data_IF_119802041484
#
_entry.id   IF_119802041484
#
_cell.length_a   1.000
_cell.length_b   1.000
_cell.length_c   1.000
_cell.angle_alpha   90.00
_cell.angle_beta   90.00
_cell.angle_gamma   90.00
#
_symmetry.space_group_name_H-M   'P 1'
#
loop_
_entity.id
_entity.type
_entity.pdbx_description
1 polymer ?
#
# COMPACT_ATOMS: atom_id res chain seq x y z
N UNK A 1 23.93 -7.05 -29.82
CA UNK A 1 23.51 -6.72 -28.64
C UNK A 1 23.68 -5.46 -28.38
N UNK A 2 23.05 -4.72 -27.90
CA UNK A 2 23.26 -3.40 -27.48
C UNK A 2 23.02 -2.92 -25.62
N UNK A 3 23.94 -3.04 -24.53
CA UNK A 3 23.52 -2.61 -23.32
C UNK A 3 23.44 -0.90 -23.24
N UNK A 4 22.11 -0.46 -22.52
CA UNK A 4 21.79 0.36 -22.23
C UNK A 4 21.88 0.79 -20.56
N UNK A 5 22.59 1.96 -20.27
CA UNK A 5 22.81 2.46 -19.02
C UNK A 5 20.93 3.36 -18.55
N UNK A 6 20.71 2.95 -17.13
CA UNK A 6 19.77 3.58 -17.01
C UNK A 6 19.49 5.24 -17.51
N UNK A 7 18.63 6.13 -17.72
CA UNK A 7 18.78 7.20 -18.67
C UNK A 7 19.25 7.48 -19.70
N UNK A 8 20.46 6.52 -20.75
CA UNK A 8 21.08 6.58 -21.75
C UNK A 8 19.38 6.35 -23.02
N UNK A 9 20.06 6.80 -24.24
CA UNK A 9 19.05 7.47 -25.25
C UNK A 9 19.22 6.28 -26.21
N UNK A 10 18.26 5.57 -26.89
CA UNK A 10 18.58 4.49 -27.93
C UNK A 10 18.18 4.76 -29.09
N UNK A 11 17.10 6.15 -29.74
CA UNK A 11 17.07 6.67 -30.80
C UNK A 11 16.22 8.01 -30.36
N UNK A 12 16.59 8.57 -31.18
CA UNK A 12 15.45 10.41 -31.35
C UNK A 12 13.80 9.98 -31.88
N UNK A 13 12.98 10.79 -31.66
CA UNK A 13 12.09 11.44 -32.75
C UNK A 13 12.68 11.95 -34.11
N UNK A 14 12.76 11.25 -35.24
CA UNK A 14 12.94 11.49 -36.47
C UNK A 14 13.92 11.16 -36.86
N UNK A 15 14.92 10.28 -36.12
CA UNK A 15 15.31 9.67 -36.64
C UNK A 15 15.42 8.87 -37.78
N UNK A 16 16.27 8.41 -38.90
CA UNK A 16 16.24 7.16 -40.02
C UNK A 16 15.97 5.55 -39.28
N UNK A 17 14.81 5.44 -39.52
CA UNK A 17 14.87 3.64 -38.93
C UNK A 17 15.83 2.75 -39.75
N UNK A 18 16.95 2.64 -39.71
CA UNK A 18 17.85 1.68 -39.89
C UNK A 18 17.44 0.41 -39.23
N UNK A 19 17.48 0.20 -38.06
CA UNK A 19 17.55 -1.04 -36.86
C UNK A 19 16.28 -0.76 -36.47
N UNK A 20 15.32 -2.43 -35.93
CA UNK A 20 14.31 -2.46 -35.39
C UNK A 20 15.11 -3.15 -33.92
N UNK A 21 14.33 -2.89 -32.93
CA UNK A 21 15.16 -2.92 -31.38
C UNK A 21 14.22 -4.28 -30.94
N UNK A 22 14.79 -5.03 -30.09
CA UNK A 22 14.23 -6.23 -29.22
C UNK A 22 14.68 -5.69 -27.87
N UNK A 23 13.99 -5.51 -26.98
CA UNK A 23 13.84 -5.61 -25.97
C UNK A 23 14.42 -6.95 -25.02
N UNK A 24 15.16 -7.51 -24.57
CA UNK A 24 15.41 -8.47 -23.94
C UNK A 24 15.54 -8.21 -22.84
N UNK A 25 16.08 -7.67 -22.11
CA UNK A 25 16.27 -7.35 -20.67
C UNK A 25 15.66 -5.69 -20.17
N UNK A 26 15.41 -5.81 -19.02
CA UNK A 26 15.08 -3.95 -18.68
C UNK A 26 13.83 -3.79 -19.10
N UNK A 27 13.90 -2.00 -19.26
CA UNK A 27 12.68 -1.31 -19.53
C UNK A 27 13.22 -0.04 -19.89
N UNK A 28 12.39 0.06 -21.18
CA UNK A 28 12.28 1.17 -21.64
C UNK A 28 10.88 2.41 -21.94
N UNK A 29 11.47 3.45 -22.34
CA UNK A 29 10.54 4.37 -22.37
C UNK A 29 10.37 4.79 -23.79
N UNK A 30 9.02 4.80 -24.52
CA UNK A 30 9.37 5.87 -25.86
C UNK A 30 8.18 6.82 -25.09
N UNK A 31 8.88 8.43 -25.85
CA UNK A 31 8.61 9.84 -25.16
C UNK A 31 8.53 10.37 -26.40
N UNK A 32 6.91 11.20 -26.48
CA UNK A 32 7.16 12.23 -27.69
C UNK A 32 7.22 13.79 -26.80
N UNK A 33 7.87 14.22 -27.48
CA UNK A 33 8.11 15.86 -26.91
C UNK A 33 6.68 17.12 -27.03
N UNK A 34 6.11 17.45 -26.49
CA UNK A 34 5.13 18.36 -26.99
C UNK A 34 5.05 19.36 -27.25
N UNK A 35 4.52 20.16 -27.58
CA UNK A 35 5.08 21.92 -28.46
C UNK A 35 5.39 22.69 -26.92
N UNK A 36 4.33 22.06 -26.08
CA UNK A 36 4.40 23.01 -24.29
C UNK A 36 6.44 22.73 -24.10
N UNK A 37 6.87 22.09 -24.71
CA UNK A 37 7.98 21.42 -24.05
C UNK A 37 7.78 19.87 -23.00
N UNK A 38 6.91 20.04 -22.55
CA UNK A 38 6.08 18.37 -22.19
C UNK A 38 7.03 17.19 -22.85
N UNK A 39 7.37 16.21 -21.97
CA UNK A 39 7.44 14.59 -22.41
C UNK A 39 6.22 14.17 -22.16
N UNK A 40 5.50 13.31 -23.33
CA UNK A 40 4.38 12.83 -22.84
C UNK A 40 4.71 10.90 -23.22
N UNK A 41 4.78 10.28 -22.43
CA UNK A 41 5.43 8.76 -22.38
C UNK A 41 4.21 7.96 -23.25
N UNK A 42 4.18 7.43 -24.50
CA UNK A 42 3.67 6.76 -25.40
C UNK A 42 3.75 5.18 -24.98
N UNK A 43 4.87 4.83 -24.70
CA UNK A 43 4.92 3.59 -24.64
C UNK A 43 5.84 3.02 -22.89
N UNK A 44 5.55 2.36 -22.49
CA UNK A 44 6.00 1.52 -21.32
C UNK A 44 6.71 0.47 -21.43
N UNK A 45 7.79 -0.11 -22.51
CA UNK A 45 7.86 -1.18 -22.83
C UNK A 45 8.81 -2.49 -22.03
N UNK A 46 8.50 -3.63 -21.29
CA UNK A 46 9.15 -4.55 -20.38
C UNK A 46 9.46 -5.72 -21.28
N UNK A 47 10.99 -5.88 -20.96
CA UNK A 47 11.20 -7.16 -21.69
C UNK A 47 10.52 -8.27 -21.08
N UNK A 48 9.96 -9.12 -21.70
CA UNK A 48 10.82 -9.23 -23.40
C UNK A 48 10.00 -8.34 -24.71
N UNK A 49 10.16 -7.28 -25.53
CA UNK A 49 9.25 -6.54 -25.86
C UNK A 49 9.96 -6.27 -27.61
N UNK A 50 9.15 -6.10 -28.97
CA UNK A 50 10.01 -5.68 -29.85
C UNK A 50 9.27 -4.01 -29.46
N UNK A 51 10.03 -2.80 -29.32
CA UNK A 51 9.93 -1.49 -29.94
C UNK A 51 9.19 -0.83 -31.29
N UNK A 52 8.96 -0.25 -31.13
CA UNK A 52 7.98 0.47 -32.07
C UNK A 52 7.49 -0.08 -33.10
N UNK A 53 6.64 -1.00 -33.14
CA UNK A 53 6.54 -1.82 -33.74
C UNK A 53 5.74 -1.48 -35.08
N UNK A 54 4.51 -0.75 -34.68
CA UNK A 54 4.52 0.22 -35.62
C UNK A 54 4.89 0.84 -36.73
N UNK A 55 5.82 1.63 -35.80
CA UNK A 55 6.60 2.34 -36.70
C UNK A 55 7.33 1.90 -37.27
N UNK A 56 7.73 0.96 -37.49
CA UNK A 56 8.76 0.02 -38.03
C UNK A 56 8.33 -0.49 -39.44
N UNK A 57 6.74 -0.93 -39.25
CA UNK A 57 6.35 -1.21 -40.47
C UNK A 57 5.53 -0.24 -41.24
N UNK A 58 5.27 1.09 -40.65
CA UNK A 58 4.32 2.09 -41.40
C UNK A 58 4.93 3.11 -41.66
N UNK A 59 6.28 3.73 -41.37
CA UNK A 59 7.50 4.55 -41.42
C UNK A 59 8.45 4.24 -41.35
N UNK A 60 9.32 5.36 -41.88
CA UNK A 60 10.29 5.72 -42.60
C UNK A 60 11.59 6.30 -41.34
N UNK A 61 10.53 6.96 -40.58
CA UNK A 61 11.31 7.78 -39.22
C UNK A 61 10.67 7.40 -38.01
N UNK A 62 11.58 7.32 -36.84
CA UNK A 62 11.09 7.03 -35.71
C UNK A 62 10.33 8.43 -34.90
N UNK A 63 8.67 8.01 -35.02
CA UNK A 63 7.97 9.52 -33.90
C UNK A 63 8.43 10.06 -32.76
N UNK A 64 8.75 8.79 -31.91
CA UNK A 64 9.15 9.14 -30.32
C UNK A 64 10.44 8.79 -30.25
N UNK A 65 11.26 9.45 -29.24
CA UNK A 65 12.59 9.19 -28.94
C UNK A 65 12.35 7.90 -27.60
N UNK A 66 13.01 6.95 -27.63
CA UNK A 66 13.04 5.75 -27.11
C UNK A 66 14.16 5.78 -26.27
N UNK A 67 14.29 6.16 -24.37
CA UNK A 67 14.95 6.01 -23.51
C UNK A 67 15.13 4.94 -22.38
N UNK A 68 16.11 4.26 -22.31
CA UNK A 68 16.49 3.10 -20.90
C UNK A 68 15.91 3.96 -19.64
N UNK A 69 15.05 3.01 -18.95
CA UNK A 69 14.84 3.56 -17.37
C UNK A 69 15.44 2.74 -16.63
N UNK A 70 15.88 1.74 -17.01
CA UNK A 70 17.22 0.71 -15.66
C UNK A 70 18.41 -0.12 -17.30
N UNK A 71 18.76 -0.45 -16.13
CA UNK A 71 19.94 -1.15 -16.82
C UNK A 71 19.22 -2.04 -18.14
N UNK A 72 19.41 -1.95 -19.23
CA UNK A 72 18.73 -2.75 -20.50
C UNK A 72 19.12 -3.44 -21.10
N UNK A 73 19.17 -4.57 -21.69
CA UNK A 73 20.19 -5.05 -23.11
C UNK A 73 18.71 -5.29 -24.13
N UNK A 74 19.08 -4.86 -25.28
CA UNK A 74 18.46 -4.98 -26.02
C UNK A 74 19.21 -5.06 -28.05
N UNK A 75 18.35 -5.82 -28.53
CA UNK A 75 18.84 -6.44 -29.43
C UNK A 75 18.56 -5.91 -30.92
N UNK A 76 19.37 -5.13 -31.76
CA UNK A 76 19.36 -4.35 -32.87
C UNK A 76 19.12 -5.60 -33.99
N UNK A 77 18.23 -5.17 -34.57
CA UNK A 77 18.25 -6.40 -36.22
C UNK A 77 18.05 -4.92 -37.21
N UNK A 78 18.90 -5.31 -38.36
CA UNK A 78 18.43 -4.43 -39.72
C UNK A 78 17.19 -4.68 -40.23
N UNK A 79 16.13 -3.40 -40.53
CA UNK A 79 15.10 -2.92 -41.11
C UNK A 79 14.86 -3.80 -42.13
N UNK A 80 15.68 -3.76 -43.27
CA UNK A 80 15.54 -4.65 -44.18
C UNK A 80 15.72 -6.10 -44.05
N UNK A 81 16.43 -6.12 -43.30
CA UNK A 81 16.71 -8.07 -43.10
C UNK A 81 15.33 -8.42 -42.81
N UNK A 82 14.85 -7.48 -41.66
CA UNK A 82 13.80 -8.08 -40.75
C UNK A 82 12.58 -7.99 -41.78
N UNK A 83 12.27 -6.67 -42.59
CA UNK A 83 11.09 -6.51 -43.81
C UNK A 83 11.68 -7.74 -44.82
N UNK A 84 12.46 -8.19 -45.59
CA UNK A 84 12.60 -9.20 -46.40
C UNK A 84 12.13 -10.61 -45.57
N UNK A 85 12.32 -10.70 -44.41
CA UNK A 85 12.38 -12.14 -43.50
C UNK A 85 10.26 -12.12 -43.34
N UNK A 86 10.17 -11.05 -42.99
CA UNK A 86 8.28 -10.98 -42.41
C UNK A 86 8.01 -11.12 -43.97
N UNK A 87 8.37 -10.77 -45.33
CA UNK A 87 8.08 -11.39 -46.48
C UNK A 87 8.03 -12.48 -47.13
N UNK A 88 8.88 -13.07 -46.58
CA UNK A 88 9.06 -15.03 -47.05
C UNK A 88 8.73 -15.58 -46.11
N UNK A 89 8.23 -15.70 -44.81
CA UNK A 89 7.89 -16.36 -43.50
C UNK A 89 6.33 -15.89 -43.48
N UNK A 90 5.21 -16.49 -43.91
CA UNK A 90 4.27 -16.60 -43.28
C UNK A 90 3.67 -16.29 -42.10
N UNK A 91 4.39 -17.60 -41.50
CA UNK A 91 4.50 -17.51 -39.77
C UNK A 91 4.54 -16.49 -38.93
N UNK A 92 6.07 -15.85 -39.38
CA UNK A 92 6.40 -14.91 -38.88
C UNK A 92 5.58 -13.64 -38.41
N UNK A 93 5.00 -12.89 -40.10
CA UNK A 93 3.94 -12.18 -40.85
C UNK A 93 3.17 -12.34 -39.69
N UNK A 94 2.25 -13.82 -39.58
CA UNK A 94 0.75 -13.82 -38.98
C UNK A 94 1.59 -13.24 -37.22
N UNK A 95 2.61 -13.69 -36.61
CA UNK A 95 2.74 -13.35 -35.54
C UNK A 95 2.52 -11.98 -35.02
N UNK A 96 3.50 -11.30 -36.13
CA UNK A 96 3.41 -9.87 -36.16
C UNK A 96 2.33 -8.97 -35.57
N UNK A 97 1.47 -9.20 -37.03
CA UNK A 97 -0.10 -9.32 -37.06
C UNK A 97 -0.88 -9.16 -36.13
N UNK A 98 -0.85 -10.52 -34.99
CA UNK A 98 -1.22 -11.04 -34.10
C UNK A 98 -0.85 -10.11 -32.87
N UNK A 99 0.79 -9.39 -32.71
CA UNK A 99 0.75 -8.57 -31.90
C UNK A 99 0.68 -7.12 -31.50
N UNK A 100 0.41 -6.53 -33.43
CA UNK A 100 0.01 -5.38 -33.68
C UNK A 100 -1.42 -5.54 -33.16
N UNK A 101 -2.73 -6.34 -33.23
CA UNK A 101 -3.85 -6.38 -33.09
C UNK A 101 -4.25 -6.49 -32.11
N UNK A 102 -3.55 -7.35 -30.86
CA UNK A 102 -3.43 -7.44 -29.23
C UNK A 102 -2.97 -6.20 -28.82
N UNK A 103 -2.14 -4.95 -29.58
CA UNK A 103 -1.50 -3.51 -28.65
C UNK A 103 -2.60 -3.08 -29.50
N UNK A 104 -3.23 -3.05 -30.41
CA UNK A 104 -4.12 -2.18 -31.19
C UNK A 104 -5.67 -2.36 -30.05
N UNK A 105 -6.18 -3.45 -29.92
CA UNK A 105 -7.14 -3.81 -29.35
C UNK A 105 -6.91 -3.67 -27.56
N UNK A 106 -5.52 -3.34 -26.92
CA UNK A 106 -5.23 -2.69 -25.73
C UNK A 106 -5.55 -1.05 -25.86
N UNK A 107 -4.81 -0.25 -27.09
CA UNK A 107 -4.73 0.61 -26.81
C UNK A 107 -6.78 1.16 -27.00
N UNK A 108 -7.23 0.54 -27.74
CA UNK A 108 -8.61 0.46 -27.60
C UNK A 108 -9.42 0.58 -26.70
N UNK A 109 -9.18 -0.43 -26.36
CA UNK A 109 -9.91 -0.64 -24.93
C UNK A 109 -9.34 0.56 -23.30
N UNK A 110 -7.97 1.01 -23.67
CA UNK A 110 -7.09 2.23 -22.93
C UNK A 110 -7.84 3.22 -22.96
N UNK A 111 -7.91 3.68 -24.41
CA UNK A 111 -9.24 4.67 -25.15
C UNK A 111 -10.27 4.38 -24.62
N UNK A 112 -10.97 3.46 -24.59
CA UNK A 112 -12.59 3.23 -24.50
C UNK A 112 -13.22 3.49 -22.91
N UNK A 113 -12.28 2.83 -22.30
CA UNK A 113 -12.58 2.39 -20.98
C UNK A 113 -12.25 3.50 -19.77
N UNK A 114 -11.33 4.73 -19.84
CA UNK A 114 -10.82 4.96 -19.06
C UNK A 114 -10.70 6.59 -19.27
N UNK A 115 -11.31 7.47 -20.33
CA UNK A 115 -11.05 9.05 -20.42
C UNK A 115 -12.43 9.83 -20.56
N UNK A 116 -13.51 9.19 -20.40
CA UNK A 116 -14.43 10.14 -20.59
C UNK A 116 -15.35 10.30 -19.56
N UNK A 117 -14.71 10.14 -17.67
CA UNK A 117 -15.42 10.29 -16.80
C UNK A 117 -14.53 9.62 -15.08
N UNK A 118 -13.38 8.72 -15.40
CA UNK A 118 -12.85 8.27 -14.42
C UNK A 118 -12.09 9.81 -13.68
N UNK A 119 -12.15 9.44 -12.34
CA UNK A 119 -11.12 10.56 -11.32
C UNK A 119 -9.84 9.34 -11.45
N UNK A 120 -8.91 10.05 -11.18
CA UNK A 120 -7.33 9.99 -10.63
C UNK A 120 -7.19 8.43 -9.97
N UNK A 121 -8.03 8.56 -9.22
CA UNK A 121 -8.00 7.33 -8.13
C UNK A 121 -8.41 6.12 -8.90
N UNK A 122 -9.37 6.09 -9.99
CA UNK A 122 -9.66 5.24 -11.03
C UNK A 122 -9.17 4.53 -11.90
N UNK A 123 -8.14 5.61 -12.29
CA UNK A 123 -7.22 5.14 -13.62
C UNK A 123 -6.05 4.69 -12.99
N UNK A 124 -5.99 4.97 -11.69
CA UNK A 124 -4.65 4.22 -10.66
C UNK A 124 -4.78 2.62 -10.69
N UNK A 125 -6.57 2.54 -9.98
CA UNK A 125 -6.63 1.39 -9.46
C UNK A 125 -6.54 0.16 -10.68
N UNK A 126 -7.32 0.71 -12.22
CA UNK A 126 -7.35 -0.12 -13.18
C UNK A 126 -6.02 -0.36 -13.28
N UNK A 127 -5.04 0.78 -13.70
CA UNK A 127 -3.64 -0.02 -13.99
C UNK A 127 -3.06 -0.88 -13.21
N UNK A 128 -3.64 -0.87 -11.66
CA UNK A 128 -3.29 -2.01 -10.97
C UNK A 128 -3.64 -3.26 -11.32
N UNK A 129 -5.10 -3.05 -11.35
CA UNK A 129 -5.83 -4.40 -11.89
C UNK A 129 -5.22 -5.08 -12.85
N UNK A 130 -5.25 -4.35 -14.29
CA UNK A 130 -4.30 -4.65 -15.20
C UNK A 130 -3.44 -4.82 -15.23
N UNK A 131 -2.24 -4.77 -14.09
CA UNK A 131 -1.11 -5.79 -13.75
C UNK A 131 -1.19 -6.76 -13.04
N UNK A 132 -1.82 -6.90 -12.27
CA UNK A 132 -2.37 -7.93 -10.95
C UNK A 132 -3.35 -9.40 -11.89
N UNK A 133 -3.40 -8.85 -13.09
CA UNK A 133 -4.31 -10.17 -13.99
C UNK A 133 -5.65 -10.27 -13.46
N UNK A 134 -5.83 -11.94 -13.92
CA UNK A 134 -7.49 -12.16 -13.72
C UNK A 134 -7.27 -12.85 -12.52
N UNK A 135 -7.30 -13.22 -11.84
CA UNK A 135 -7.11 -13.48 -10.09
C UNK A 135 -7.43 -12.50 -9.40
N UNK A 136 -8.64 -12.15 -9.17
CA UNK A 136 -9.05 -11.16 -8.34
C UNK A 136 -10.02 -12.37 -7.32
N UNK A 137 -9.98 -12.50 -6.17
CA UNK A 137 -10.47 -13.56 -5.38
C UNK A 137 -11.42 -12.61 -4.31
N UNK A 138 -12.53 -12.77 -3.91
CA UNK A 138 -13.56 -11.89 -2.78
C UNK A 138 -12.80 -11.09 -1.81
N UNK A 139 -11.89 -11.49 -1.35
CA UNK A 139 -11.30 -11.05 -0.18
C UNK A 139 -9.82 -11.40 -0.09
N UNK A 140 -8.75 -11.22 0.50
CA UNK A 140 -7.32 -11.21 0.34
C UNK A 140 -6.87 -9.76 -0.20
N UNK A 141 -5.55 -9.88 -0.38
CA UNK A 141 -4.54 -9.31 -1.32
C UNK A 141 -3.84 -9.89 -2.30
N UNK A 142 -4.06 -8.68 -3.85
CA UNK A 142 -3.29 -9.23 -4.78
C UNK A 142 -1.87 -8.00 -4.66
N UNK A 143 -0.54 -8.39 -4.62
CA UNK A 143 0.86 -7.32 -4.78
C UNK A 143 1.18 -7.06 -6.22
N UNK A 144 1.36 -5.70 -6.72
CA UNK A 144 1.63 -5.57 -7.96
C UNK A 144 2.95 -4.55 -7.46
N UNK A 145 3.99 -5.26 -7.94
CA UNK A 145 5.38 -4.49 -8.10
C UNK A 145 5.45 -3.78 -9.45
N UNK A 146 5.49 -2.41 -8.56
CA UNK A 146 5.77 -1.60 -9.63
C UNK A 146 7.09 -1.52 -10.35
N UNK A 147 7.49 -1.45 -11.34
CA UNK A 147 8.88 -2.11 -12.13
C UNK A 147 9.32 -0.83 -12.34
N UNK A 148 8.25 0.30 -13.02
CA UNK A 148 8.42 1.69 -13.32
C UNK A 148 8.56 2.82 -11.92
N UNK A 149 9.58 4.03 -11.68
CA UNK A 149 9.18 4.99 -10.90
C UNK A 149 7.62 5.37 -11.37
N UNK A 150 6.90 5.83 -9.82
CA UNK A 150 5.76 6.70 -9.97
C UNK A 150 5.22 7.73 -10.64
N UNK A 151 7.04 8.59 -11.40
CA UNK A 151 6.80 9.82 -12.10
C UNK A 151 6.43 8.83 -13.35
N UNK A 152 6.93 8.10 -14.22
CA UNK A 152 6.92 7.30 -15.31
C UNK A 152 5.36 6.87 -15.30
N UNK A 153 4.84 5.79 -14.13
CA UNK A 153 3.61 5.16 -14.36
C UNK A 153 2.70 6.24 -14.43
N UNK A 154 2.76 7.85 -13.60
CA UNK A 154 1.80 9.13 -13.74
C UNK A 154 2.08 9.69 -15.09
N UNK A 155 2.79 9.01 -15.65
CA UNK A 155 3.01 9.85 -17.16
C UNK A 155 2.00 8.89 -18.22
N UNK A 156 2.64 7.67 -18.17
CA UNK A 156 2.22 7.19 -19.02
C UNK A 156 -0.16 6.61 -18.84
N UNK A 157 -0.42 6.73 -17.27
CA UNK A 157 -1.96 7.07 -17.25
C UNK A 157 -2.54 8.20 -16.71
N UNK A 158 -1.51 9.34 -17.98
CA UNK A 158 -1.43 10.61 -18.25
C UNK A 158 -1.90 11.66 -16.93
N UNK A 159 -1.69 11.57 -16.07
CA UNK A 159 -1.77 12.27 -14.54
C UNK A 159 -0.39 12.99 -14.64
N UNK A 160 -0.29 13.91 -13.85
CA UNK A 160 0.99 14.61 -12.92
C UNK A 160 1.50 13.44 -12.07
N UNK A 161 2.71 13.55 -11.27
CA UNK A 161 3.35 12.80 -10.85
C UNK A 161 2.80 13.31 -9.28
N UNK A 162 2.48 14.41 -9.05
CA UNK A 162 1.48 14.82 -7.66
C UNK A 162 0.51 14.36 -7.31
N UNK A 163 -0.66 14.21 -8.69
CA UNK A 163 -1.50 14.02 -8.83
C UNK A 163 -2.02 12.93 -8.68
N UNK A 164 -1.01 11.71 -9.07
CA UNK A 164 -1.08 10.01 -9.14
C UNK A 164 -0.26 10.18 -7.18
N UNK A 165 0.17 11.03 -7.18
CA UNK A 165 0.64 10.79 -5.23
C UNK A 165 -0.92 10.90 -4.46
N UNK A 166 -1.43 12.55 -4.99
CA UNK A 166 -2.86 12.59 -4.56
C UNK A 166 -3.70 11.22 -4.90
N UNK A 167 -3.58 10.68 -5.47
CA UNK A 167 -5.03 9.70 -6.27
C UNK A 167 -4.61 8.63 -5.27
N UNK A 168 -2.96 8.40 -5.19
CA UNK A 168 -3.27 6.88 -4.78
C UNK A 168 -2.83 6.88 -3.24
N UNK A 169 -2.76 8.10 -2.46
CA UNK A 169 -3.23 8.63 -1.38
C UNK A 169 -4.52 8.19 -0.81
N UNK A 170 -5.20 8.98 -1.50
CA UNK A 170 -6.54 8.72 -1.83
C UNK A 170 -7.61 7.15 -1.58
N UNK A 171 -6.79 6.21 -2.16
CA UNK A 171 -6.76 4.80 -2.75
C UNK A 171 -6.06 4.29 -1.02
N UNK A 172 -5.08 4.37 -0.92
CA UNK A 172 -4.92 4.53 0.45
C UNK A 172 -5.87 4.20 1.84
N UNK A 173 -6.30 5.88 1.81
CA UNK A 173 -7.16 6.23 2.74
C UNK A 173 -8.34 5.62 2.76
N UNK A 174 -9.35 4.87 1.70
CA UNK A 174 -10.03 4.32 1.16
C UNK A 174 -9.83 2.76 1.90
N UNK A 175 -8.93 1.97 2.35
CA UNK A 175 -7.87 1.24 2.30
C UNK A 175 -8.24 0.07 0.81
N UNK A 176 -8.34 0.54 -0.36
CA UNK A 176 -8.46 -0.08 -1.53
C UNK A 176 -6.85 -0.52 -2.24
N UNK A 177 -5.83 0.37 -1.16
CA UNK A 177 -4.61 -0.51 -1.42
C UNK A 177 -3.59 -0.42 -0.54
N UNK A 178 -2.64 -0.59 0.04
CA UNK A 178 -1.39 -0.70 0.65
C UNK A 178 -0.22 -0.46 0.11
N UNK A 179 0.67 0.60 0.53
CA UNK A 179 2.01 0.75 -0.29
C UNK A 179 3.02 0.72 0.59
N UNK A 180 3.79 -0.34 -0.27
CA UNK A 180 5.18 -0.45 0.73
C UNK A 180 6.32 -0.40 -0.47
N UNK A 181 6.83 0.73 -0.59
CA UNK A 181 7.71 0.88 -1.21
C UNK A 181 7.64 0.96 -2.76
N UNK A 182 7.87 0.06 -3.42
CA UNK A 182 7.42 0.02 -5.00
C UNK A 182 6.66 -1.22 -4.99
N UNK A 183 6.35 -2.22 -4.31
CA UNK A 183 5.31 -3.16 -3.69
C UNK A 183 3.80 -2.02 -3.74
N UNK A 184 2.24 -2.97 -4.32
CA UNK A 184 1.16 -2.04 -3.83
C UNK A 184 0.58 -3.24 -3.76
N UNK A 185 0.01 -3.46 -3.28
CA UNK A 185 -1.16 -4.83 -2.62
C UNK A 185 -2.88 -3.99 -2.32
N UNK A 186 -3.40 -4.33 -3.91
CA UNK A 186 -4.71 -4.06 -4.12
C UNK A 186 -5.51 -5.35 -2.69
N UNK A 187 -6.25 -4.59 -1.66
CA UNK A 187 -7.24 -5.45 -0.94
C UNK A 187 -8.54 -5.41 -1.63
N UNK A 188 -8.94 -6.79 -1.85
CA UNK A 188 -10.22 -7.12 -2.83
C UNK A 188 -11.41 -7.34 -2.07
N UNK A 189 -11.14 -7.54 -0.86
CA UNK A 189 -12.70 -7.04 -0.29
C UNK A 189 -13.07 -5.33 0.17
N UNK A 190 -11.91 -4.95 -0.53
CA UNK A 190 -12.48 -3.30 -0.25
C UNK A 190 -12.65 -3.04 -1.95
N UNK A 191 -12.57 -3.84 -3.24
CA UNK A 191 -12.60 -3.12 -4.23
C UNK A 191 -14.78 -3.37 -4.66
N UNK A 192 -15.46 -3.63 -3.72
CA UNK A 192 -16.88 -3.95 -3.65
C UNK A 192 -17.15 -2.67 -2.77
N UNK A 193 -18.30 -1.85 -3.60
CA UNK A 193 -19.16 -1.02 -2.43
C UNK A 193 -19.76 -1.75 -1.49
N UNK A 194 -19.15 -1.86 -0.18
CA UNK A 194 -20.36 -2.73 0.52
C UNK A 194 -21.17 -1.15 1.37
N UNK A 195 -22.30 -0.99 0.81
CA UNK A 195 -23.72 -0.45 1.72
C UNK A 195 -24.57 -1.72 1.93
N UNK A 196 -25.10 -1.41 2.91
CA UNK A 196 -26.14 -2.31 3.64
C UNK A 196 -27.03 -2.95 2.47
N UNK A 197 -26.70 -4.08 1.97
CA UNK A 197 -27.98 -4.97 1.44
C UNK A 197 -27.73 -4.74 -0.09
N UNK A 198 -26.48 -4.08 -0.64
CA UNK A 198 -26.48 -4.07 -2.34
C UNK A 198 -24.85 -4.50 -2.32
N UNK A 199 -24.42 -5.71 -3.23
CA UNK A 199 -23.65 -6.45 -3.48
C UNK A 199 -23.55 -6.76 -4.86
N UNK A 200 -22.72 -6.19 -5.41
CA UNK A 200 -22.51 -5.90 -6.93
C UNK A 200 -21.64 -4.78 -7.52
N UNK A 201 -21.50 -3.95 -6.89
CA UNK A 201 -21.43 -2.56 -7.71
C UNK A 201 -19.67 -2.37 -7.12
N UNK A 202 -19.24 -2.50 -7.95
CA UNK A 202 -17.29 -2.08 -8.30
C UNK A 202 -17.61 -0.63 -7.75
N UNK A 203 -16.69 -0.56 -6.50
CA UNK A 203 -16.05 1.04 -6.31
C UNK A 203 -16.26 1.78 -7.37
N UNK A 204 -17.44 3.15 -7.58
CA UNK A 204 -17.10 4.12 -8.43
C UNK A 204 -16.64 5.22 -7.68
N UNK A 205 -15.61 5.65 -8.26
CA UNK A 205 -14.69 6.96 -7.16
C UNK A 205 -15.71 7.82 -8.24
N UNK A 206 -16.54 8.31 -7.38
CA UNK A 206 -17.48 9.82 -7.85
C UNK A 206 -16.07 11.23 -8.22
N UNK A 207 -16.52 11.65 -8.78
CA UNK A 207 -14.97 13.25 -9.34
C UNK A 207 -15.94 14.13 -8.09
N UNK A 208 -15.19 14.47 -7.53
CA UNK A 208 -15.23 15.48 -6.23
C UNK A 208 -15.49 17.05 -7.48
N UNK A 209 -16.32 17.39 -7.16
CA UNK A 209 -16.35 19.15 -7.87
C UNK A 209 -15.02 19.65 -7.20
N UNK A 210 -14.96 20.58 -8.57
CA UNK A 210 -13.91 21.43 -8.25
C UNK A 210 -13.96 22.59 -6.72
N UNK A 211 -13.41 22.43 -5.70
CA UNK A 211 -13.76 23.60 -4.99
C UNK A 211 -14.80 23.64 -4.43
N UNK A 212 -15.48 22.70 -2.95
CA UNK A 212 -15.87 23.55 -2.25
C UNK A 212 -14.75 23.03 -1.01
N UNK A 213 -14.29 23.81 0.10
CA UNK A 213 -13.82 23.65 0.43
C UNK A 213 -13.81 22.67 1.65
N UNK A 214 -12.82 21.99 2.07
CA UNK A 214 -13.84 20.73 3.22
C UNK A 214 -14.60 21.89 4.09
N UNK A 215 -16.26 21.53 4.09
CA UNK A 215 -16.70 22.65 4.95
C UNK A 215 -16.25 22.68 6.02
N UNK A 216 -15.41 24.05 6.45
CA UNK A 216 -15.38 23.70 8.09
C UNK A 216 -17.16 23.86 8.91
N UNK A 217 -16.68 22.52 9.54
CA UNK A 217 -18.06 21.63 10.16
C UNK A 217 -18.59 20.29 9.40
N UNK A 218 -17.77 19.70 8.75
CA UNK A 218 -18.42 18.23 8.10
C UNK A 218 -17.90 17.18 9.16
N UNK A 219 -18.67 17.05 9.96
CA UNK A 219 -18.81 16.08 10.98
C UNK A 219 -18.55 14.85 10.58
N UNK A 220 -17.06 14.06 11.26
CA UNK A 220 -16.82 13.15 11.02
C UNK A 220 -17.29 11.78 11.20
N UNK A 221 -17.77 10.98 10.56
CA UNK A 221 -18.64 9.62 11.29
C UNK A 221 -17.87 9.11 12.36
N UNK A 222 -18.88 8.03 12.94
CA UNK A 222 -18.22 7.75 14.43
C UNK A 222 -17.37 6.72 14.20
N UNK A 223 -17.37 5.53 13.70
CA UNK A 223 -16.10 4.61 12.71
C UNK A 223 -15.13 5.22 12.63
N UNK A 224 -15.33 6.21 11.53
CA UNK A 224 -14.17 7.00 10.98
C UNK A 224 -13.16 7.49 11.73
N UNK A 225 -13.63 8.23 12.83
CA UNK A 225 -13.44 8.92 14.85
C UNK A 225 -12.91 7.68 15.27
N UNK A 226 -13.49 6.66 15.65
CA UNK A 226 -13.08 5.36 16.21
C UNK A 226 -11.59 4.81 15.60
N UNK A 227 -11.50 4.83 14.90
CA UNK A 227 -10.39 4.69 13.74
C UNK A 227 -9.12 5.37 13.86
N UNK A 228 -9.91 6.74 13.47
CA UNK A 228 -8.60 7.85 14.17
C UNK A 228 -7.90 7.77 15.35
N UNK A 229 -8.75 7.40 16.20
CA UNK A 229 -8.16 7.75 17.24
C UNK A 229 -7.19 6.57 17.80
N UNK A 230 -8.19 5.05 17.47
CA UNK A 230 -7.27 3.99 17.54
C UNK A 230 -5.77 3.83 16.54
N UNK A 231 -6.07 4.92 15.41
CA UNK A 231 -4.55 4.64 14.66
C UNK A 231 -3.15 4.80 15.53
N UNK A 232 -3.42 6.02 17.03
CA UNK A 232 -2.41 6.46 17.66
C UNK A 232 -2.11 4.76 18.74
N UNK A 233 -2.76 4.11 18.90
CA UNK A 233 -2.45 2.83 19.51
C UNK A 233 -1.65 1.82 18.27
N UNK A 234 -1.87 1.91 17.54
CA UNK A 234 -0.98 0.86 16.27
C UNK A 234 0.39 1.63 16.14
N UNK A 235 0.09 3.24 16.11
CA UNK A 235 1.72 3.59 15.54
C UNK A 235 2.64 3.34 16.77
N UNK A 236 2.44 3.27 17.69
CA UNK A 236 3.09 3.59 19.12
C UNK A 236 3.58 2.18 18.65
N UNK A 237 3.17 1.17 18.88
CA UNK A 237 3.62 -0.01 19.02
C UNK A 237 4.80 -0.26 17.61
N UNK A 238 4.21 0.36 16.32
CA UNK A 238 5.14 -0.06 15.03
C UNK A 238 6.45 0.79 15.58
N UNK A 239 5.81 2.70 16.13
CA UNK A 239 7.65 2.98 16.16
C UNK A 239 8.41 2.35 17.21
N UNK A 240 7.97 1.76 18.12
CA UNK A 240 8.98 0.62 19.12
C UNK A 240 9.22 -0.70 18.21
N UNK A 241 8.52 -1.02 17.41
CA UNK A 241 9.46 -1.79 16.67
C UNK A 241 10.20 -1.53 15.85
N UNK A 242 10.25 -0.69 14.78
CA UNK A 242 11.08 0.09 14.36
C UNK A 242 12.34 0.55 14.96
N UNK A 243 12.28 1.37 15.90
CA UNK A 243 13.08 1.28 16.79
C UNK A 243 14.13 0.13 17.51
N UNK A 244 13.30 -0.81 18.19
CA UNK A 244 14.31 -1.98 18.48
C UNK A 244 14.94 -2.73 17.24
N UNK A 245 14.90 -2.61 15.74
CA UNK A 245 14.96 -3.36 14.65
C UNK A 245 16.43 -2.26 14.19
N UNK A 246 16.45 -0.80 14.47
CA UNK A 246 17.63 0.10 14.30
C UNK A 246 18.05 -0.49 15.72
N UNK A 247 18.30 -0.78 17.19
CA UNK A 247 18.88 -1.20 18.08
C UNK A 247 19.34 -2.16 17.59
N UNK A 248 18.85 -3.48 17.15
CA UNK A 248 19.62 -4.97 16.60
C UNK A 248 20.32 -4.81 15.31
N UNK A 249 20.42 -3.80 15.12
CA UNK A 249 21.31 -3.61 13.42
C UNK A 249 20.75 -4.06 12.54
N UNK A 250 19.71 -4.52 12.42
CA UNK A 250 18.45 -5.20 11.72
C UNK A 250 17.91 -4.18 9.99
N UNK A 251 18.01 -4.13 9.22
CA UNK A 251 18.14 -3.07 8.32
C UNK A 251 17.55 -1.64 8.63
N UNK A 252 19.12 -1.45 9.40
CA UNK A 252 18.63 -0.13 10.12
C UNK A 252 18.42 0.91 9.29
N UNK A 253 18.54 1.32 7.99
CA UNK A 253 18.65 2.27 6.96
C UNK A 253 16.82 2.14 6.47
N UNK A 254 16.43 1.29 6.20
CA UNK A 254 14.97 1.11 5.90
C UNK A 254 14.35 1.19 7.77
N UNK A 255 14.53 0.43 8.38
CA UNK A 255 13.96 1.00 9.72
C UNK A 255 14.02 2.06 10.18
N UNK A 256 15.21 3.33 10.11
CA UNK A 256 15.29 4.13 10.07
C UNK A 256 13.97 5.24 9.44
N UNK A 257 14.52 5.15 8.05
CA UNK A 257 13.35 5.67 7.36
C UNK A 257 11.90 5.14 7.75
N UNK A 258 11.72 3.96 8.37
CA UNK A 258 10.26 3.80 9.19
C UNK A 258 9.74 4.38 9.56
N UNK A 259 10.79 4.59 11.04
CA UNK A 259 10.68 5.00 12.25
C UNK A 259 10.30 6.38 11.85
N UNK A 260 10.93 7.64 11.25
CA UNK A 260 10.69 8.97 10.51
C UNK A 260 9.33 9.08 9.83
N UNK A 261 8.55 7.96 9.12
CA UNK A 261 7.51 8.02 9.00
C UNK A 261 6.17 8.16 10.05
N UNK A 262 6.72 7.03 10.46
CA UNK A 262 5.23 6.57 11.80
C UNK A 262 5.41 7.41 12.46
N UNK A 263 6.64 8.22 13.03
CA UNK A 263 6.88 9.30 14.00
C UNK A 263 5.09 10.71 13.29
N UNK A 264 5.50 11.28 12.29
CA UNK A 264 5.26 11.98 11.39
C UNK A 264 3.72 11.65 10.83
N UNK A 265 3.40 10.25 11.23
CA UNK A 265 1.89 9.94 10.85
C UNK A 265 1.48 9.93 11.99
N UNK A 266 2.06 9.71 13.32
CA UNK A 266 1.73 10.04 14.61
C UNK A 266 0.96 11.36 15.11
N UNK A 267 2.26 12.40 14.99
CA UNK A 267 1.91 13.78 14.64
C UNK A 267 0.74 14.47 14.02
N UNK A 268 0.74 13.61 12.40
CA UNK A 268 -0.45 14.30 11.73
C UNK A 268 -1.86 13.80 12.05
N UNK A 269 -1.79 12.44 12.49
CA UNK A 269 -3.13 11.98 13.60
C UNK A 269 -3.59 12.80 14.54
N UNK A 270 -2.86 12.92 15.46
CA UNK A 270 -2.84 14.08 16.46
C UNK A 270 -3.33 15.30 16.31
N UNK A 271 -2.82 15.97 15.02
CA UNK A 271 -2.81 17.79 14.29
C UNK A 271 -4.44 16.92 13.97
N UNK A 272 -4.66 16.25 13.18
CA UNK A 272 -5.96 15.68 12.93
C UNK A 272 -6.81 16.03 14.00
N UNK A 273 -6.48 15.34 14.81
CA UNK A 273 -8.25 15.51 16.16
C UNK A 273 -7.97 16.49 16.39
N UNK A 274 -7.08 17.13 16.92
CA UNK A 274 -7.42 18.59 17.37
C UNK A 274 -8.01 19.62 16.51
N UNK A 275 -7.68 19.59 15.05
CA UNK A 275 -8.66 20.42 14.31
C UNK A 275 -10.21 20.20 13.85
N UNK A 276 -10.38 18.88 14.65
CA UNK A 276 -11.72 18.36 14.25
C UNK A 276 -12.43 18.92 15.46
N UNK A 277 -12.47 19.84 16.85
CA UNK A 277 -12.92 20.62 17.72
C UNK A 277 -13.79 19.01 18.41
N UNK A 278 -12.81 18.45 19.04
CA UNK A 278 -13.67 17.37 19.54
C UNK A 278 -14.51 17.62 20.90
N UNK A 279 -15.64 16.92 21.31
CA UNK A 279 -17.06 16.81 22.27
C UNK A 279 -15.73 17.08 23.67
N UNK A 280 -16.24 17.44 25.10
CA UNK A 280 -15.07 17.61 25.73
C UNK A 280 -14.81 15.85 26.70
N UNK A 281 -15.74 14.80 26.45
CA UNK A 281 -15.97 13.58 26.71
C UNK A 281 -14.31 12.76 25.90
N UNK A 282 -13.71 13.44 24.96
CA UNK A 282 -12.89 12.88 24.39
C UNK A 282 -11.53 13.47 24.57
N UNK A 283 -12.13 15.02 25.19
CA UNK A 283 -10.49 16.07 25.07
C UNK A 283 -9.70 15.61 26.85
N UNK A 284 -10.06 14.46 27.76
CA UNK A 284 -9.67 14.29 28.35
C UNK A 284 -8.08 13.30 27.79
N UNK A 285 -8.74 12.15 27.09
CA UNK A 285 -7.84 10.91 26.08
C UNK A 285 -7.21 11.88 25.22
N UNK A 286 -7.51 12.80 24.52
CA UNK A 286 -6.50 13.64 24.08
C UNK A 286 -5.93 14.11 24.50
N UNK A 287 -5.67 14.87 25.61
CA UNK A 287 -4.52 15.29 26.44
C UNK A 287 -3.27 14.39 27.06
N UNK A 288 -4.34 13.23 27.39
CA UNK A 288 -3.67 12.00 27.80
C UNK A 288 -2.08 11.80 26.90
N UNK A 289 -3.22 11.72 25.55
CA UNK A 289 -2.20 11.03 24.58
C UNK A 289 -0.85 11.99 24.15
N UNK A 290 -0.93 13.35 24.01
CA UNK A 290 -0.24 14.50 23.82
C UNK A 290 0.58 14.67 24.76
N UNK A 291 0.04 14.67 26.07
CA UNK A 291 1.22 14.62 27.58
C UNK A 291 2.43 13.55 27.79
N UNK A 292 1.67 12.36 27.08
CA UNK A 292 2.45 11.29 26.79
C UNK A 292 3.78 11.43 25.82
N UNK A 293 3.20 11.88 24.64
CA UNK A 293 4.09 12.14 23.28
C UNK A 293 5.51 12.36 23.71
N UNK A 294 5.84 13.65 24.00
CA UNK A 294 7.08 13.94 24.47
C UNK A 294 8.15 13.04 25.09
N UNK A 295 7.65 12.30 26.31
CA UNK A 295 8.58 11.93 26.49
C UNK A 295 8.97 10.33 25.85
N UNK A 296 7.87 9.70 25.42
CA UNK A 296 8.14 8.56 24.34
C UNK A 296 9.16 9.03 22.93
N UNK A 297 8.55 10.09 22.30
CA UNK A 297 9.33 10.95 21.18
C UNK A 297 10.74 11.18 21.67
N UNK A 298 11.39 11.43 22.80
CA UNK A 298 12.63 11.84 23.22
C UNK A 298 13.55 10.25 23.57
N UNK A 299 13.04 9.37 24.08
CA UNK A 299 13.18 8.25 23.91
C UNK A 299 13.29 7.08 22.99
N UNK A 300 12.71 7.79 21.95
CA UNK A 300 12.98 7.26 20.26
C UNK A 300 14.29 7.90 19.37
N UNK A 301 14.56 9.30 19.75
CA UNK A 301 15.62 10.10 18.97
C UNK A 301 17.10 10.10 20.01
N UNK A 302 16.93 10.06 20.88
CA UNK A 302 18.42 10.02 21.96
C UNK A 302 19.18 8.16 20.82
N UNK A 303 20.32 8.80 21.22
CA UNK A 303 21.41 7.88 20.48
C UNK A 303 21.73 6.55 21.04
N UNK A 304 22.19 5.80 20.46
CA UNK A 304 23.05 4.24 20.92
C UNK A 304 21.72 3.51 21.52
N UNK A 305 22.18 1.97 21.38
CA UNK A 305 21.35 1.16 22.24
C UNK A 305 21.94 0.46 23.13
N UNK A 306 21.18 0.45 24.09
CA UNK A 306 20.94 -0.37 25.50
C UNK A 306 20.42 -0.63 26.30
N UNK A 307 19.97 -1.61 27.34
CA UNK A 307 19.32 -2.36 27.78
C UNK A 307 18.11 -1.32 28.65
N UNK A 308 19.13 0.09 28.99
CA UNK A 308 18.32 0.69 29.76
C UNK A 308 17.52 1.71 28.86
N UNK A 309 17.49 2.34 27.69
CA UNK A 309 16.91 2.51 27.13
C UNK A 309 16.17 1.83 25.92
N UNK A 310 16.48 0.37 25.85
CA UNK A 310 15.16 -0.27 25.28
C UNK A 310 14.02 -0.56 26.29
N UNK A 311 14.42 -0.70 27.36
CA UNK A 311 13.25 -0.48 28.75
C UNK A 311 12.70 0.99 28.81
N UNK A 312 13.21 2.13 28.46
CA UNK A 312 12.52 3.20 28.24
C UNK A 312 11.32 3.49 27.29
N UNK A 313 11.92 3.02 26.15
CA UNK A 313 11.08 2.89 24.63
C UNK A 313 10.02 2.03 25.43
N UNK A 314 10.14 1.18 25.52
CA UNK A 314 9.03 -0.33 25.94
C UNK A 314 8.37 0.55 26.42
N UNK A 315 8.16 1.03 27.89
CA UNK A 315 7.64 1.24 29.19
C UNK A 315 6.46 2.72 28.41
N UNK A 316 7.40 3.83 27.43
CA UNK A 316 6.78 5.14 27.11
C UNK A 316 5.38 4.34 25.85
N UNK A 317 6.62 3.27 24.93
CA UNK A 317 5.03 2.84 24.23
C UNK A 317 4.00 2.13 24.99
N UNK A 318 4.15 1.85 26.11
CA UNK A 318 3.04 1.26 26.47
C UNK A 318 1.84 2.58 27.21
N UNK A 319 2.61 3.39 27.69
CA UNK A 319 2.22 4.25 28.47
C UNK A 319 1.03 5.15 27.28
N UNK A 320 1.97 5.49 26.05
CA UNK A 320 1.08 6.19 24.56
C UNK A 320 -0.07 5.26 24.59
N UNK A 321 0.29 3.30 24.44
CA UNK A 321 -1.10 3.10 24.24
C UNK A 321 -2.13 3.34 25.23
N UNK A 322 -1.63 2.90 26.29
CA UNK A 322 -2.93 2.69 27.04
C UNK A 322 -3.69 4.68 27.44
N UNK A 323 -3.17 5.48 26.69
CA UNK A 323 -3.75 7.12 26.51
C UNK A 323 -4.66 6.88 25.57
N UNK A 324 -3.38 6.16 24.51
CA UNK A 324 -4.89 5.93 23.12
C UNK A 324 -6.12 5.55 22.99
N UNK A 325 -5.81 3.65 23.98
CA UNK A 325 -6.62 3.03 23.88
C UNK A 325 -8.32 3.61 25.12
N UNK A 326 -7.71 4.74 26.13
CA UNK A 326 -9.02 5.39 26.78
C UNK A 326 -9.42 6.68 25.63
N UNK A 327 -8.92 7.11 24.73
CA UNK A 327 -8.69 7.78 23.71
C UNK A 327 -10.51 7.62 23.11
N UNK A 328 -9.76 6.28 22.46
CA UNK A 328 -10.35 5.13 21.40
C UNK A 328 -11.71 4.63 21.84
N UNK A 329 -11.74 4.32 23.33
CA UNK A 329 -12.98 3.66 24.09
C UNK A 329 -14.01 5.48 24.14
N UNK A 330 -13.41 5.80 24.47
CA UNK A 330 -14.54 7.46 24.62
C UNK A 330 -14.47 7.72 23.48
N UNK A 331 -14.20 7.61 22.82
CA UNK A 331 -14.47 7.48 20.87
C UNK A 331 -15.43 6.84 20.54
N UNK A 332 -16.03 5.84 21.16
CA UNK A 332 -16.98 4.79 20.66
C UNK A 332 -17.83 5.18 21.34
N UNK A 333 -17.88 5.30 22.96
CA UNK A 333 -19.08 5.37 23.53
C UNK A 333 -19.66 6.60 23.30
N UNK A 334 -19.04 8.04 22.64
CA UNK A 334 -19.62 9.18 22.15
C UNK A 334 -21.15 9.33 21.63
N UNK A 335 -20.77 8.17 20.77
CA UNK A 335 -22.01 8.30 19.27
C UNK A 335 -23.39 6.97 19.81
N UNK A 336 -22.68 6.14 20.74
CA UNK A 336 -23.79 4.93 20.98
C UNK A 336 -23.61 4.27 19.82
N UNK A 337 -23.21 3.74 18.52
CA UNK A 337 -23.57 2.98 17.86
C UNK A 337 -23.00 1.86 17.78
N UNK A 338 -24.18 0.79 17.99
CA UNK A 338 -23.35 -0.41 17.97
C UNK A 338 -22.34 -1.07 16.70
N UNK A 339 -22.22 -0.70 15.65
CA UNK A 339 -21.33 -0.91 14.48
C UNK A 339 -20.15 -0.12 14.62
N UNK A 340 -20.17 0.86 15.49
CA UNK A 340 -18.65 1.62 15.87
C UNK A 340 -17.89 0.39 17.07
N UNK A 341 -18.06 -0.15 17.75
CA UNK A 341 -18.08 -1.45 18.72
C UNK A 341 -17.21 -2.28 17.81
N UNK A 342 -17.64 -2.53 16.43
CA UNK A 342 -16.69 -3.98 15.57
C UNK A 342 -15.44 -2.80 15.24
N UNK A 343 -16.11 -1.34 14.77
CA UNK A 343 -14.46 -0.58 14.37
C UNK A 343 -13.42 -0.86 15.38
N UNK A 344 -13.57 -0.42 17.07
CA UNK A 344 -12.62 -0.78 17.72
C UNK A 344 -12.26 -1.80 18.02
N UNK A 345 -12.44 -2.88 18.18
CA UNK A 345 -12.60 -4.44 18.18
C UNK A 345 -11.32 -5.19 17.16
N UNK A 346 -11.98 -4.71 15.70
CA UNK A 346 -11.30 -5.09 14.89
C UNK A 346 -9.91 -3.77 14.68
N UNK A 347 -10.08 -2.98 15.11
CA UNK A 347 -8.69 -1.68 15.84
C UNK A 347 -7.67 -2.21 17.07
N UNK A 348 -8.36 -2.92 17.62
CA UNK A 348 -7.67 -3.32 19.09
C UNK A 348 -6.91 -4.67 18.36
N UNK A 349 -7.50 -5.50 17.49
CA UNK A 349 -6.85 -6.56 17.28
C UNK A 349 -5.76 -6.11 16.06
N UNK A 350 -5.82 -5.17 15.16
CA UNK A 350 -4.87 -4.17 14.51
C UNK A 350 -3.57 -4.02 16.00
N UNK A 351 -3.75 -3.52 16.81
CA UNK A 351 -2.74 -3.11 17.53
C UNK A 351 -2.21 -3.92 18.39
N UNK A 352 -2.86 -5.23 18.87
CA UNK A 352 -2.46 -6.19 19.42
C UNK A 352 -1.08 -7.20 18.68
N UNK A 353 -1.45 -7.63 17.36
CA UNK A 353 -1.14 -7.92 16.24
C UNK A 353 0.71 -7.26 16.64
N UNK A 354 0.55 -5.93 16.36
CA UNK A 354 1.44 -5.10 16.06
C UNK A 354 2.38 -4.78 17.86
N UNK A 355 1.17 -5.01 19.28
CA UNK A 355 2.22 -4.98 20.58
C UNK A 355 2.65 -6.83 20.37
N UNK A 356 2.20 -7.92 20.18
CA UNK A 356 2.80 -8.94 20.14
C UNK A 356 3.96 -9.12 19.44
N UNK A 357 4.24 -8.64 18.37
CA UNK A 357 5.59 -8.53 17.20
C UNK A 357 6.46 -7.58 18.24
N UNK A 358 5.81 -6.29 18.92
CA UNK A 358 6.57 -5.58 19.48
C UNK A 358 7.07 -6.23 21.16
N UNK A 359 6.81 -6.95 21.63
CA UNK A 359 7.14 -7.92 22.51
C UNK A 359 7.81 -8.57 22.46
N UNK A 360 7.75 -9.57 21.24
CA UNK A 360 8.62 -10.74 20.72
C UNK A 360 10.41 -10.51 20.66
N UNK A 361 10.21 -9.03 19.94
CA UNK A 361 11.53 -8.22 19.93
C UNK A 361 12.34 -7.59 20.94
N UNK A 362 11.48 -7.00 21.76
CA UNK A 362 11.56 -6.61 23.30
C UNK A 362 12.35 -7.54 23.88
N UNK A 363 11.56 -8.82 24.28
CA UNK A 363 12.12 -9.86 25.25
C UNK A 363 13.64 -10.21 25.35
N UNK A 364 14.27 -10.01 24.69
CA UNK A 364 15.55 -9.96 24.73
C UNK A 364 16.46 -8.77 25.14
N UNK A 365 15.44 -7.98 25.25
CA UNK A 365 16.22 -6.19 25.90
C UNK A 365 16.01 -6.13 27.35
N UNK A 366 14.60 -7.12 27.75
CA UNK A 366 14.64 -7.12 29.28
C UNK A 366 14.90 -7.89 29.82
N UNK A 367 15.20 -8.09 31.20
CA UNK A 367 15.81 -8.87 32.39
C UNK A 367 14.84 -10.18 32.72
N UNK A 368 13.39 -9.61 32.35
CA UNK A 368 12.38 -10.48 32.28
C UNK A 368 11.35 -11.38 31.45
N UNK A 369 12.35 -12.41 30.81
CA UNK A 369 11.70 -12.86 29.41
C UNK A 369 10.53 -13.67 29.58
N UNK A 370 10.24 -14.31 31.00
CA UNK A 370 8.94 -14.76 31.00
C UNK A 370 7.66 -14.02 31.09
N UNK A 371 7.65 -12.85 32.02
CA UNK A 371 6.96 -11.63 31.96
C UNK A 371 6.43 -11.09 30.50
N UNK A 372 7.58 -10.75 29.93
CA UNK A 372 7.01 -10.89 28.51
C UNK A 372 6.40 -11.69 27.50
N UNK A 373 6.61 -13.28 27.72
CA UNK A 373 5.68 -14.02 27.35
C UNK A 373 4.06 -14.53 27.97
N UNK A 374 4.51 -14.08 29.18
CA UNK A 374 2.72 -14.05 30.03
C UNK A 374 2.09 -12.90 28.95
N UNK A 375 2.81 -11.92 28.67
CA UNK A 375 1.94 -10.79 27.95
C UNK A 375 1.37 -11.08 26.58
N UNK A 376 2.80 -11.68 26.22
CA UNK A 376 2.17 -12.40 24.76
C UNK A 376 1.00 -13.08 24.87
N UNK A 377 1.08 -13.73 25.63
CA UNK A 377 0.05 -15.19 25.73
C UNK A 377 -1.42 -14.30 26.40
N UNK A 378 -1.52 -13.19 27.30
CA UNK A 378 -2.16 -12.66 27.21
C UNK A 378 -3.51 -12.07 26.26
N UNK A 379 -1.88 -10.86 25.17
CA UNK A 379 -2.53 -10.11 23.74
C UNK A 379 -3.11 -11.29 22.91
N UNK A 380 -2.58 -12.22 22.58
CA UNK A 380 -3.17 -13.83 21.99
C UNK A 380 -4.29 -13.90 21.97
N UNK A 381 -4.66 -14.19 23.05
CA UNK A 381 -6.12 -14.86 23.93
C UNK A 381 -7.38 -13.84 23.82
N UNK A 382 -6.42 -12.40 23.76
CA UNK A 382 -7.23 -11.45 23.66
C UNK A 382 -7.76 -11.20 22.34
N UNK A 383 -6.57 -11.22 21.20
CA UNK A 383 -6.87 -11.12 19.34
C UNK A 383 -7.69 -12.31 19.09
N UNK A 384 -7.98 -13.72 19.55
CA UNK A 384 -8.65 -14.83 19.21
C UNK A 384 -9.95 -14.51 19.88
N UNK A 385 -10.38 -14.19 20.88
CA UNK A 385 -11.74 -13.67 21.24
C UNK A 385 -12.16 -12.46 20.54
N UNK A 386 -11.44 -11.59 20.26
CA UNK A 386 -12.38 -10.69 19.28
C UNK A 386 -12.39 -10.61 17.90
N UNK A 387 -11.45 -11.81 17.53
CA UNK A 387 -11.74 -12.53 15.94
C UNK A 387 -13.01 -12.94 15.96
N UNK A 388 -13.09 -14.17 16.96
CA UNK A 388 -13.91 -14.69 17.02
C UNK A 388 -15.40 -14.13 17.17
N UNK A 389 -15.38 -12.71 17.78
CA UNK A 389 -16.54 -11.81 17.82
C UNK A 389 -16.83 -11.25 16.61
N UNK A 390 -15.66 -10.75 15.78
CA UNK A 390 -15.92 -10.51 14.38
C UNK A 390 -16.35 -11.00 13.56
N UNK A 391 -16.04 -12.07 13.69
CA UNK A 391 -16.43 -13.82 12.72
C UNK A 391 -17.97 -13.65 13.17
N UNK A 392 -18.51 -13.64 14.08
CA UNK A 392 -20.08 -13.87 14.19
C UNK A 392 -20.89 -12.59 13.93
N UNK A 393 -20.45 -11.27 13.84
CA UNK A 393 -20.77 -10.23 13.46
C UNK A 393 -20.72 -9.84 11.88
N UNK A 394 -19.58 -10.34 11.11
CA UNK A 394 -19.46 -10.28 9.63
C UNK A 394 -19.96 -11.45 8.88
N UNK A 395 -20.86 -12.69 9.76
CA UNK A 395 -21.36 -13.75 9.12
C UNK A 395 -22.22 -13.52 7.78
N UNK A 396 -22.90 -12.52 7.81
CA UNK A 396 -23.66 -12.21 6.51
C UNK A 396 -23.18 -11.65 5.71
N UNK A 397 -22.15 -11.08 6.00
CA UNK A 397 -21.47 -10.18 4.65
C UNK A 397 -20.36 -10.54 4.26
N UNK A 398 -20.25 -11.19 2.67
CA UNK A 398 -19.05 -12.03 2.04
C UNK A 398 -18.65 -11.85 2.18
N UNK A 399 -17.90 -10.50 1.57
CA UNK A 399 -17.10 -9.67 1.79
C UNK A 399 -16.42 -9.72 2.67
N UNK A 400 -16.68 -9.02 3.95
CA UNK A 400 -16.31 -9.13 5.28
C UNK A 400 -16.22 -10.79 6.23
N UNK A 401 -16.94 -11.45 5.76
CA UNK A 401 -16.88 -12.53 6.31
C UNK A 401 -15.32 -13.17 5.04
N UNK A 402 -15.11 -13.70 3.98
CA UNK A 402 -13.91 -13.72 3.76
C UNK A 402 -12.76 -13.11 3.84
N UNK A 403 -13.06 -11.68 3.91
CA UNK A 403 -11.52 -11.16 4.40
C UNK A 403 -11.29 -11.22 6.24
N UNK A 404 -12.23 -11.55 6.96
CA UNK A 404 -12.19 -12.33 8.50
C UNK A 404 -11.71 -13.53 8.21
N UNK A 405 -11.66 -14.52 7.42
CA UNK A 405 -11.42 -15.46 7.29
C UNK A 405 -9.65 -15.53 7.12
N UNK A 406 -9.20 -14.57 5.99
CA UNK A 406 -7.86 -14.31 5.30
C UNK A 406 -7.15 -13.61 6.94
N UNK A 407 -7.70 -12.97 7.76
CA UNK A 407 -7.51 -12.49 8.90
C UNK A 407 -7.30 -13.44 9.93
N UNK A 408 -7.78 -14.49 9.94
CA UNK A 408 -7.76 -15.88 10.65
C UNK A 408 -6.33 -16.61 9.69
N UNK A 409 -6.07 -17.00 8.41
CA UNK A 409 -5.64 -17.55 7.78
C UNK A 409 -3.87 -16.97 8.34
N UNK A 410 -3.54 -15.46 8.06
CA UNK A 410 -2.66 -14.62 8.25
C UNK A 410 -2.41 -15.06 10.24
N UNK A 411 -3.54 -14.81 11.11
CA UNK A 411 -3.00 -15.25 12.14
C UNK A 411 -2.44 -16.35 12.33
N UNK A 412 -2.92 -17.29 12.27
CA UNK A 412 -1.94 -18.80 12.02
C UNK A 412 -0.26 -18.76 11.14
N UNK A 413 -0.40 -18.25 10.42
CA UNK A 413 1.08 -18.02 10.35
C UNK A 413 2.09 -17.43 11.30
N UNK A 414 1.58 -16.01 11.63
CA UNK A 414 2.23 -15.13 12.44
C UNK A 414 2.13 -16.03 14.00
N UNK A 415 1.49 -16.88 14.39
CA UNK A 415 1.54 -17.57 15.46
C UNK A 415 2.32 -18.60 15.10
N UNK A 416 2.42 -19.34 14.28
CA UNK A 416 4.17 -20.73 13.77
C UNK A 416 4.58 -19.35 13.80
N UNK A 417 4.77 -18.22 13.23
CA UNK A 417 6.18 -17.87 12.73
C UNK A 417 6.71 -16.75 14.52
N UNK A 418 5.88 -16.79 15.60
CA UNK A 418 6.31 -16.78 17.16
C UNK A 418 7.12 -17.75 17.56
N UNK A 419 6.50 -19.14 17.51
CA UNK A 419 7.34 -20.06 17.98
C UNK A 419 8.71 -20.30 17.44
N UNK A 420 9.46 -20.87 18.75
CA UNK A 420 10.74 -21.19 18.17
C UNK A 420 10.79 -22.52 17.03
N UNK A 421 11.22 -21.80 15.92
CA UNK A 421 11.80 -22.91 14.81
C UNK A 421 13.43 -23.28 14.61
N UNK A 422 13.79 -24.63 14.58
CA UNK A 422 15.00 -24.82 14.79
C UNK A 422 15.61 -24.70 13.20
N UNK A 423 14.67 -24.60 12.08
CA UNK A 423 15.14 -23.97 10.88
C UNK A 423 15.82 -22.81 10.92
N UNK A 424 15.34 -21.93 11.86
CA UNK A 424 15.71 -20.51 11.97
C UNK A 424 16.97 -20.37 13.10
N UNK A 425 17.99 -20.80 12.75
CA UNK A 425 18.91 -20.85 13.28
C UNK A 425 19.59 -20.00 13.65
N UNK A 426 19.38 -18.48 12.79
CA UNK A 426 19.72 -16.80 13.19
C UNK A 426 18.72 -16.28 14.04
N UNK A 427 18.73 -15.80 14.76
CA UNK A 427 18.26 -14.62 15.38
C UNK A 427 18.10 -13.96 15.03
N UNK A 428 18.31 -13.46 14.33
CA UNK A 428 17.95 -12.14 13.20
C UNK A 428 17.24 -12.47 12.51
N UNK A 429 17.01 -13.41 11.62
CA UNK A 429 16.22 -13.88 10.66
C UNK A 429 14.72 -14.36 11.38
N UNK A 430 14.58 -14.96 12.53
CA UNK A 430 13.22 -14.96 13.38
C UNK A 430 12.60 -13.88 13.34
N UNK A 431 12.90 -13.07 13.84
CA UNK A 431 13.06 -11.67 13.77
C UNK A 431 12.08 -10.62 12.83
N UNK A 432 12.74 -11.10 11.66
CA UNK A 432 12.58 -10.30 10.51
C UNK A 432 11.20 -11.19 9.67
N UNK A 433 11.45 -12.96 10.01
CA UNK A 433 10.31 -13.69 10.13
C UNK A 433 8.64 -13.00 11.19
N UNK A 434 8.93 -12.63 12.27
CA UNK A 434 8.21 -12.41 12.73
C UNK A 434 7.50 -10.95 12.38
N UNK A 435 8.30 -9.67 12.11
CA UNK A 435 7.94 -8.67 11.75
C UNK A 435 7.33 -8.93 10.41
N UNK A 436 7.62 -9.34 9.66
CA UNK A 436 7.43 -9.49 7.95
C UNK A 436 5.44 -10.27 8.25
N UNK A 437 5.48 -11.28 9.01
CA UNK A 437 4.58 -11.91 8.94
C UNK A 437 3.49 -11.02 10.12
N UNK A 438 3.81 -10.15 10.82
CA UNK A 438 2.99 -8.96 11.79
C UNK A 438 2.21 -8.16 10.92
N UNK A 439 3.10 -7.46 9.87
CA UNK A 439 3.11 -6.18 8.52
C UNK A 439 2.63 -6.49 7.35
N UNK A 440 2.15 -8.53 7.25
CA UNK A 440 1.34 -9.11 6.93
C UNK A 440 -0.13 -9.18 7.33
N UNK A 441 -0.57 -9.66 8.28
CA UNK A 441 -1.24 -9.90 9.24
C UNK A 441 -2.16 -8.16 9.49
N UNK A 442 -1.15 -7.35 9.74
CA UNK A 442 -1.78 -6.37 9.87
C UNK A 442 -2.45 -5.27 8.57
N UNK A 443 -2.27 -5.56 7.13
CA UNK A 443 -2.49 -5.24 6.19
C UNK A 443 -4.02 -5.60 6.43
N UNK A 444 -4.23 -7.29 6.41
CA UNK A 444 -5.29 -7.87 6.50
C UNK A 444 -6.49 -7.32 7.46
N UNK A 445 -6.16 -6.84 8.74
CA UNK A 445 -6.37 -6.38 9.81
C UNK A 445 -7.24 -5.11 9.89
N UNK A 446 -6.21 -4.25 8.94
CA UNK A 446 -7.04 -2.99 8.40
C UNK A 446 -7.71 -2.77 7.50
N UNK A 447 -7.93 -3.84 6.58
CA UNK A 447 -8.45 -3.77 5.02
C UNK A 447 -10.08 -4.05 6.27
N UNK A 448 -10.27 -5.16 7.26
CA UNK A 448 -11.11 -5.57 7.90
C UNK A 448 -11.82 -4.38 8.86
N UNK A 449 -10.56 -3.39 9.78
CA UNK A 449 -11.17 -2.37 10.18
C UNK A 449 -12.17 -0.94 9.01
N UNK A 450 -11.48 -1.16 7.92
CA UNK A 450 -11.92 0.00 6.97
C UNK A 450 -13.71 -0.62 6.49
N UNK A 451 -13.48 -1.80 6.34
CA UNK A 451 -15.03 -2.55 6.01
C UNK A 451 -16.32 -2.36 6.95
N UNK A 452 -15.64 -2.74 8.58
CA UNK A 452 -16.92 -1.92 9.61
C UNK A 452 -16.75 -0.27 9.61
N UNK A 453 -15.86 0.31 9.15
CA UNK A 453 -15.92 1.74 9.20
C UNK A 453 -16.90 2.10 8.18
N UNK A 454 -16.91 1.01 6.89
CA UNK A 454 -17.63 1.89 5.93
C UNK A 454 -19.69 1.28 6.27
N UNK A 455 -19.49 0.16 7.51
CA UNK A 455 -20.89 -0.13 7.76
C UNK A 455 -21.30 0.96 9.00
N UNK A 456 -20.82 2.09 9.44
CA UNK A 456 -21.10 3.09 9.87
C UNK A 456 -21.61 4.34 9.97
N UNK A 457 -22.17 4.77 8.91
CA UNK A 457 -22.53 6.02 8.18
C UNK A 457 -22.78 7.02 8.65
N UNK A 458 -22.66 7.88 8.50
CA UNK A 458 -22.40 9.83 9.43
C UNK A 458 -23.96 10.06 9.36
N UNK A 459 -24.17 10.74 10.34
CA UNK A 459 -25.85 10.88 10.63
C UNK A 459 -26.16 11.35 9.43
N UNK A 460 -27.15 11.50 9.13
CA UNK A 460 -28.07 11.95 8.28
C UNK A 460 -28.36 13.69 8.94
N UNK A 461 -27.69 14.11 8.02
CA UNK A 461 -27.73 16.36 8.44
C UNK A 461 -28.70 16.75 8.36
#
# INVERSE_FOLDING_TARGET
MLELNAQSLLYRAEDPIHEAFVLASGSVAREHLLPTGNEKVLELAQAPQVLALGELLARTHYGASCRALAHSVVVAIDIRRLRGAIQKDPALSWRIVQTLAKRQCAIEFDVSGHHSGATGAQRILDYLLAQAGDRIGLAGETTVVLKASKKIIAARIGMTPESFSRSLRQLSDQGVVVVEGRKVHVQHAALSDIEAGKSGQRLRFVRKGKAQGVPSGARIAPGALVNLCGRCRMLSQRMAIAWALIAAGLSVEKAAVRLRRLVHEFERVLARLEALGMPDLLESGRVAVVEAWPDYRAALAEDGATPARAKRVLAASETVLDAADRLTSAAEQAFGLPDAHYVNVAGRNRMLSQRIGKLFVFREWVAEPARIQDEIDAATGEFERNLDELRHSGRRLPELSGQLQEVSDQWQRFLRALAPDVMRVQRAQHVRAVVGEADRLLRHVDTAVKLYERLTPAPAA
#
